data_IF_314452092733
#
_entry.id   IF_314452092733
#
_cell.length_a   1.000
_cell.length_b   1.000
_cell.length_c   1.000
_cell.angle_alpha   90.00
_cell.angle_beta   90.00
_cell.angle_gamma   90.00
#
_symmetry.space_group_name_H-M   'P 1'
#
loop_
_entity.id
_entity.type
_entity.pdbx_description
1 polymer ?
#
# COMPACT_ATOMS: atom_id res chain seq x y z
N UNK A 1 -12.58 -40.80 -0.46
CA UNK A 1 -11.62 -40.54 0.17
C UNK A 1 -12.21 -41.08 1.77
N UNK A 2 -10.66 -41.36 2.06
CA UNK A 2 -10.64 -42.70 3.53
C UNK A 2 -11.03 -41.81 4.50
N UNK A 3 -11.72 -42.57 5.02
CA UNK A 3 -12.06 -42.03 6.82
C UNK A 3 -10.86 -42.26 7.64
N UNK A 4 -9.64 -41.48 7.06
CA UNK A 4 -8.12 -41.10 7.84
C UNK A 4 -8.46 -40.27 9.44
N UNK A 5 -9.69 -41.42 9.83
CA UNK A 5 -9.49 -40.33 11.67
C UNK A 5 -8.37 -40.52 12.52
N UNK A 6 -7.08 -39.34 11.74
CA UNK A 6 -6.04 -39.39 12.62
C UNK A 6 -5.88 -38.76 13.80
N UNK A 7 -7.36 -38.28 13.99
CA UNK A 7 -7.53 -37.69 15.90
C UNK A 7 -8.58 -39.00 16.63
N UNK A 8 -9.55 -39.74 15.92
CA UNK A 8 -10.33 -40.47 16.55
C UNK A 8 -10.18 -41.10 18.20
N UNK A 9 -8.97 -41.46 18.40
CA UNK A 9 -8.35 -42.04 19.57
C UNK A 9 -7.83 -41.37 20.38
N UNK A 10 -7.96 -40.28 20.12
CA UNK A 10 -7.64 -38.65 21.37
C UNK A 10 -9.23 -38.15 21.59
N UNK A 11 -8.92 -37.31 22.79
CA UNK A 11 -9.70 -36.54 23.05
C UNK A 11 -9.50 -34.85 22.94
N UNK A 12 -10.49 -34.36 22.03
CA UNK A 12 -10.21 -33.35 21.62
C UNK A 12 -9.92 -31.71 22.82
N UNK A 13 -8.38 -31.70 22.55
CA UNK A 13 -8.09 -30.81 23.24
C UNK A 13 -8.62 -28.97 23.48
N UNK A 14 -9.38 -28.64 24.22
CA UNK A 14 -10.17 -27.00 23.98
C UNK A 14 -8.54 -25.72 24.29
N UNK A 15 -8.44 -24.83 23.87
CA UNK A 15 -8.23 -23.73 24.19
C UNK A 15 -7.86 -23.60 25.53
N UNK A 16 -8.94 -23.84 26.57
CA UNK A 16 -8.58 -23.78 28.07
C UNK A 16 -7.63 -24.91 28.87
N UNK A 17 -7.74 -25.91 28.28
CA UNK A 17 -6.83 -27.06 28.58
C UNK A 17 -5.32 -26.88 28.02
N UNK A 18 -4.79 -26.58 26.69
CA UNK A 18 -3.83 -25.61 25.71
C UNK A 18 -3.60 -24.64 26.50
N UNK A 19 -3.99 -23.47 27.20
CA UNK A 19 -3.65 -22.69 28.26
C UNK A 19 -3.04 -22.93 29.54
N UNK A 20 -4.06 -23.95 30.07
CA UNK A 20 -3.51 -24.78 31.13
C UNK A 20 -2.25 -24.97 31.15
N UNK A 21 -1.87 -25.77 29.92
CA UNK A 21 -0.65 -26.15 29.78
C UNK A 21 0.69 -25.29 29.30
N UNK A 22 0.04 -24.16 28.69
CA UNK A 22 1.16 -23.39 28.72
C UNK A 22 1.22 -22.35 30.10
N UNK A 23 0.62 -22.08 31.04
CA UNK A 23 0.91 -21.43 31.93
C UNK A 23 1.79 -22.92 32.75
N UNK A 24 1.41 -23.99 33.30
CA UNK A 24 2.22 -25.05 33.65
C UNK A 24 3.97 -24.72 33.18
N UNK A 25 4.15 -24.95 32.22
CA UNK A 25 5.73 -24.69 31.40
C UNK A 25 5.79 -23.31 31.45
N UNK A 26 5.35 -22.34 31.73
CA UNK A 26 5.91 -20.66 32.25
C UNK A 26 6.36 -20.61 33.57
N UNK A 27 6.02 -21.96 34.10
CA UNK A 27 6.69 -21.90 35.74
C UNK A 27 6.92 -21.06 36.72
N UNK A 28 5.88 -20.53 37.10
CA UNK A 28 4.73 -19.36 37.79
C UNK A 28 5.48 -17.52 37.07
N UNK A 29 5.94 -17.44 35.35
CA UNK A 29 5.92 -16.75 35.06
C UNK A 29 4.34 -16.21 34.63
N UNK A 30 4.22 -14.92 34.08
CA UNK A 30 2.85 -14.32 33.86
C UNK A 30 2.81 -14.31 32.43
N UNK A 31 1.63 -14.98 31.85
CA UNK A 31 1.21 -15.30 30.63
C UNK A 31 1.40 -14.24 29.24
N UNK A 32 0.70 -13.18 29.98
CA UNK A 32 0.07 -11.57 29.41
C UNK A 32 1.47 -10.59 28.79
N UNK A 33 2.43 -10.96 30.18
CA UNK A 33 3.86 -10.36 29.98
C UNK A 33 4.47 -10.74 29.41
N UNK A 34 4.37 -12.28 29.44
CA UNK A 34 5.83 -13.14 28.79
C UNK A 34 5.34 -13.78 26.91
N UNK A 35 4.22 -13.55 26.87
CA UNK A 35 3.81 -14.12 25.81
C UNK A 35 2.91 -13.30 24.69
N UNK A 36 2.16 -12.87 25.62
CA UNK A 36 1.58 -10.91 24.64
C UNK A 36 1.63 -10.41 24.43
N UNK A 37 2.01 -10.28 22.57
CA UNK A 37 2.93 -9.12 22.01
C UNK A 37 1.83 -8.10 22.09
N UNK A 38 2.03 -7.02 22.11
CA UNK A 38 1.27 -5.78 21.94
C UNK A 38 1.86 -4.78 20.41
N UNK A 39 1.15 -4.80 19.96
CA UNK A 39 1.66 -4.03 18.48
C UNK A 39 0.91 -2.54 18.27
N UNK A 40 1.98 -1.51 18.06
CA UNK A 40 1.76 -0.41 17.69
C UNK A 40 0.08 0.14 17.05
N UNK A 41 -0.40 -0.98 16.79
CA UNK A 41 -1.98 -0.34 16.87
C UNK A 41 -3.09 -1.28 18.02
N UNK A 42 -2.06 -1.18 19.08
CA UNK A 42 -3.10 -1.65 20.40
C UNK A 42 -3.80 -2.64 20.17
N UNK A 43 -3.55 -3.93 19.32
CA UNK A 43 -4.02 -4.92 19.12
C UNK A 43 -2.88 -6.22 19.86
N UNK A 44 -3.34 -6.84 20.74
CA UNK A 44 -2.75 -8.27 21.42
C UNK A 44 -2.75 -9.61 21.19
N UNK A 45 -1.69 -9.61 20.28
CA UNK A 45 -1.17 -10.85 19.42
C UNK A 45 -1.38 -12.30 21.00
N UNK A 46 -2.00 -13.17 20.74
CA UNK A 46 -1.79 -14.05 21.37
C UNK A 46 -0.92 -15.08 20.69
N UNK A 47 0.00 -15.99 22.22
CA UNK A 47 0.59 -16.74 21.00
C UNK A 47 -0.35 -18.31 20.35
N UNK A 48 -1.41 -18.21 20.84
CA UNK A 48 -2.07 -19.43 19.62
C UNK A 48 -3.70 -18.66 19.45
N UNK A 49 -4.17 -19.36 18.28
CA UNK A 49 -5.34 -19.45 17.94
C UNK A 49 -6.51 -20.52 18.21
N UNK A 50 -7.41 -20.63 18.12
CA UNK A 50 -8.27 -21.86 18.11
C UNK A 50 -9.91 -21.97 17.92
N UNK A 51 -9.65 -22.58 17.39
CA UNK A 51 -11.66 -22.54 16.61
C UNK A 51 -12.53 -22.37 17.84
N UNK A 52 -12.43 -22.51 19.08
CA UNK A 52 -13.66 -22.77 20.53
C UNK A 52 -13.43 -21.41 20.90
N UNK A 53 -12.58 -20.73 20.57
CA UNK A 53 -11.85 -18.90 20.63
C UNK A 53 -13.16 -17.98 19.60
N UNK A 54 -12.83 -18.35 18.53
CA UNK A 54 -13.01 -17.64 17.35
C UNK A 54 -14.45 -17.78 16.83
N UNK A 55 -15.50 -16.69 17.23
CA UNK A 55 -16.24 -16.20 16.06
C UNK A 55 -16.07 -15.28 15.47
N UNK A 56 -15.26 -15.79 13.72
CA UNK A 56 -14.96 -14.47 13.15
C UNK A 56 -16.32 -14.12 12.46
N UNK A 57 -16.82 -13.03 12.46
CA UNK A 57 -18.36 -12.92 11.60
C UNK A 57 -17.86 -12.17 10.30
N UNK A 58 -16.94 -11.74 9.69
CA UNK A 58 -16.38 -11.07 8.56
C UNK A 58 -16.20 -12.52 7.75
N UNK A 59 -17.16 -12.42 6.39
CA UNK A 59 -16.73 -12.42 4.96
C UNK A 59 -16.04 -11.80 4.12
N UNK A 60 -14.35 -12.57 4.39
CA UNK A 60 -13.14 -11.63 3.54
C UNK A 60 -14.14 -11.52 2.50
N UNK A 61 -13.73 -10.26 1.35
CA UNK A 61 -14.09 -10.33 0.23
C UNK A 61 -12.64 -10.29 -0.41
N UNK A 62 -12.81 -11.21 -1.50
CA UNK A 62 -10.86 -11.77 -2.19
C UNK A 62 -11.47 -11.88 -3.14
N UNK A 63 -10.67 -10.90 -4.02
CA UNK A 63 -10.55 -10.93 -5.54
C UNK A 63 -10.67 -11.87 -6.33
N UNK A 64 -11.71 -11.64 -7.45
CA UNK A 64 -11.87 -13.44 -8.07
C UNK A 64 -10.55 -13.65 -8.80
N UNK A 65 -10.06 -12.69 -9.42
CA UNK A 65 -8.52 -12.92 -10.61
C UNK A 65 -7.28 -12.82 -9.47
N UNK A 66 -6.34 -13.68 -10.10
CA UNK A 66 -5.12 -13.28 -9.79
C UNK A 66 -4.65 -11.98 -9.97
N UNK A 67 -3.98 -12.04 -8.76
CA UNK A 67 -3.14 -10.27 -8.94
C UNK A 67 -2.26 -9.83 -10.27
N UNK A 68 -2.47 -9.00 -11.09
CA UNK A 68 -1.76 -8.41 -12.05
C UNK A 68 -0.14 -7.62 -11.43
N UNK A 69 0.99 -8.09 -12.42
CA UNK A 69 2.06 -7.89 -12.17
C UNK A 69 2.37 -6.14 -12.61
N UNK A 70 2.47 -5.53 -12.56
CA UNK A 70 2.75 -4.02 -12.67
C UNK A 70 4.04 -3.20 -13.32
N UNK A 71 4.48 -2.93 -13.69
CA UNK A 71 5.21 -2.21 -14.21
C UNK A 71 5.38 -0.65 -14.21
N UNK A 72 6.13 0.17 -13.34
CA UNK A 72 5.92 1.27 -13.36
C UNK A 72 7.29 2.05 -14.57
N UNK A 73 6.58 3.20 -15.16
CA UNK A 73 7.67 3.85 -16.44
C UNK A 73 7.37 5.42 -16.26
N UNK A 74 8.32 5.93 -16.05
CA UNK A 74 8.04 7.60 -16.13
C UNK A 74 8.08 7.80 -17.30
N UNK A 75 7.24 8.47 -18.10
CA UNK A 75 7.74 9.16 -18.82
C UNK A 75 7.95 10.81 -19.58
N UNK A 76 9.36 10.35 -19.46
CA UNK A 76 10.05 11.53 -19.98
C UNK A 76 10.20 11.93 -21.48
N UNK A 77 10.06 10.84 -22.58
CA UNK A 77 10.66 10.62 -24.01
C UNK A 77 9.19 9.57 -23.90
N UNK A 78 8.20 10.22 -25.09
CA UNK A 78 7.19 9.20 -25.37
C UNK A 78 7.29 8.15 -25.97
N UNK A 79 8.58 7.98 -27.07
CA UNK A 79 8.90 7.29 -27.97
C UNK A 79 9.93 5.83 -27.21
N UNK A 80 10.44 6.17 -26.43
CA UNK A 80 11.48 5.36 -25.36
C UNK A 80 10.70 4.90 -24.14
N UNK A 81 9.46 5.35 -23.96
CA UNK A 81 8.61 5.01 -22.97
C UNK A 81 7.64 3.84 -23.28
N UNK A 82 7.46 4.59 -24.85
CA UNK A 82 6.54 3.28 -24.94
C UNK A 82 7.06 2.41 -25.54
N UNK A 83 8.62 2.00 -26.21
CA UNK A 83 9.26 1.15 -26.39
C UNK A 83 9.27 -0.15 -24.84
N UNK A 84 9.81 0.85 -23.65
CA UNK A 84 10.14 0.24 -22.68
C UNK A 84 8.48 -0.36 -22.15
N UNK A 85 7.40 -0.06 -22.65
CA UNK A 85 6.57 -0.77 -22.10
C UNK A 85 6.39 -1.62 -23.14
N UNK A 86 6.47 -2.20 -24.21
CA UNK A 86 6.48 -2.89 -25.11
C UNK A 86 7.34 -3.84 -24.46
N UNK A 87 8.70 -3.77 -24.53
CA UNK A 87 9.60 -4.57 -23.81
C UNK A 87 9.41 -5.30 -22.61
N UNK A 88 9.04 -4.58 -21.23
CA UNK A 88 8.06 -4.98 -20.43
C UNK A 88 7.36 -5.66 -20.49
N UNK A 89 6.63 -5.78 -21.17
CA UNK A 89 5.13 -6.60 -21.21
C UNK A 89 5.60 -8.25 -21.83
N UNK A 90 7.02 -7.64 -23.29
CA UNK A 90 6.89 -9.37 -23.57
C UNK A 90 7.93 -9.84 -22.35
N UNK A 91 8.33 -9.10 -21.12
CA UNK A 91 9.48 -9.77 -20.27
C UNK A 91 8.45 -10.30 -18.85
N UNK A 92 7.22 -10.05 -18.66
CA UNK A 92 6.37 -10.67 -18.08
C UNK A 92 5.52 -9.57 -16.79
N UNK A 93 5.44 -8.08 -17.23
CA UNK A 93 4.46 -7.37 -17.27
C UNK A 93 3.03 -7.76 -17.78
N UNK A 94 2.20 -7.53 -16.70
CA UNK A 94 0.68 -7.51 -16.81
C UNK A 94 -0.12 -6.44 -17.20
N UNK A 95 0.45 -5.25 -16.69
CA UNK A 95 -0.30 -3.57 -16.46
C UNK A 95 0.96 -3.36 -16.44
N UNK A 96 0.94 -2.05 -16.98
CA UNK A 96 1.57 -0.71 -17.30
C UNK A 96 1.38 0.17 -16.49
N UNK A 97 2.06 1.01 -15.68
CA UNK A 97 1.97 2.38 -15.13
C UNK A 97 2.52 3.33 -15.55
N UNK A 98 1.91 4.46 -16.39
CA UNK A 98 2.56 5.51 -16.85
C UNK A 98 2.40 7.28 -15.78
N UNK A 99 3.41 7.26 -15.49
CA UNK A 99 3.34 8.46 -14.72
C UNK A 99 3.86 9.36 -15.51
N UNK A 100 2.77 11.13 -15.50
CA UNK A 100 2.88 11.78 -16.93
C UNK A 100 3.19 13.33 -16.46
N UNK A 101 3.83 13.88 -16.66
CA UNK A 101 4.18 15.15 -15.72
C UNK A 101 3.48 16.39 -15.72
N UNK A 102 3.03 16.15 -17.39
CA UNK A 102 2.18 17.30 -17.95
C UNK A 102 1.08 16.92 -18.84
N UNK A 103 0.10 17.80 -19.17
CA UNK A 103 -0.87 17.26 -20.37
C UNK A 103 -0.44 17.67 -21.83
N UNK A 104 0.79 17.94 -21.64
CA UNK A 104 1.49 17.68 -23.61
C UNK A 104 1.40 16.61 -24.27
N UNK A 105 1.17 15.64 -23.80
CA UNK A 105 1.64 14.08 -24.16
C UNK A 105 0.67 13.67 -25.14
N UNK A 106 0.54 13.08 -26.20
CA UNK A 106 -0.55 12.40 -27.17
C UNK A 106 -0.05 10.79 -26.51
N UNK A 107 -1.73 10.41 -26.47
CA UNK A 107 -1.71 9.71 -26.12
C UNK A 107 -1.99 8.46 -26.75
N UNK A 108 -2.20 8.83 -27.69
CA UNK A 108 -1.95 7.49 -29.10
C UNK A 108 -0.60 7.67 -29.44
N UNK A 109 0.54 8.25 -29.82
CA UNK A 109 1.50 8.56 -29.89
C UNK A 109 2.26 7.37 -28.07
N UNK A 110 1.96 7.59 -27.29
CA UNK A 110 2.82 6.41 -26.29
C UNK A 110 1.98 5.30 -26.00
N UNK A 111 0.76 5.14 -26.14
CA UNK A 111 -0.33 3.85 -26.65
C UNK A 111 -0.14 3.30 -27.75
N UNK A 112 1.01 3.33 -29.15
CA UNK A 112 1.15 3.22 -30.00
C UNK A 112 1.84 1.69 -30.04
N UNK A 113 0.93 0.99 -30.52
CA UNK A 113 1.79 -0.82 -31.00
C UNK A 113 1.05 -1.34 -29.80
N UNK A 114 0.54 -0.93 -28.56
CA UNK A 114 1.03 -1.18 -26.99
C UNK A 114 -0.02 -2.32 -26.71
N UNK A 115 -0.35 -3.44 -26.64
CA UNK A 115 -1.63 -4.35 -26.31
C UNK A 115 -2.60 -4.14 -25.83
N UNK A 116 -3.36 -3.78 -26.26
CA UNK A 116 -4.49 -3.40 -25.07
C UNK A 116 -5.69 -4.43 -24.44
N UNK A 117 -6.03 -5.72 -25.42
CA UNK A 117 -6.61 -7.02 -24.62
C UNK A 117 -5.99 -7.89 -23.81
N UNK A 118 -6.80 -8.01 -22.69
CA UNK A 118 -6.39 -8.43 -20.92
C UNK A 118 -4.80 -7.46 -20.74
N UNK A 119 -4.53 -6.10 -20.53
CA UNK A 119 -3.62 -5.43 -19.87
C UNK A 119 -4.12 -4.32 -19.78
N UNK A 120 -3.87 -4.15 -18.37
CA UNK A 120 -4.26 -2.95 -17.50
C UNK A 120 -3.32 -1.94 -18.19
N UNK A 121 -3.37 -0.34 -18.09
CA UNK A 121 -2.79 0.71 -17.91
C UNK A 121 -3.84 1.71 -17.20
N UNK A 122 -2.34 2.10 -15.98
CA UNK A 122 -2.46 2.93 -15.19
C UNK A 122 -1.97 4.21 -15.47
N UNK A 123 -2.32 5.29 -15.04
CA UNK A 123 -2.21 7.04 -15.86
C UNK A 123 -2.04 7.93 -14.14
N UNK A 124 -0.78 7.92 -14.11
CA UNK A 124 -0.31 8.59 -12.69
C UNK A 124 -0.05 10.13 -13.10
N UNK A 125 -1.68 10.83 -12.98
CA UNK A 125 -1.31 12.07 -13.13
C UNK A 125 -0.93 13.28 -11.57
N UNK A 126 -0.01 13.70 -11.69
CA UNK A 126 0.86 14.74 -10.66
C UNK A 126 0.17 16.08 -10.93
N UNK A 127 -1.09 16.56 -11.94
CA UNK A 127 -1.95 17.38 -12.29
C UNK A 127 -3.45 17.30 -12.71
N UNK A 128 -4.54 18.24 -12.39
CA UNK A 128 -5.65 17.91 -12.53
C UNK A 128 -6.11 18.84 -13.63
N UNK A 129 -6.25 17.78 -14.86
CA UNK A 129 -6.69 18.15 -16.00
C UNK A 129 -8.37 17.69 -17.16
N UNK A 130 -9.04 18.34 -17.18
CA UNK A 130 -10.56 17.48 -17.33
C UNK A 130 -10.20 17.67 -18.84
N UNK A 131 -9.52 18.24 -19.82
CA UNK A 131 -9.43 17.83 -21.23
C UNK A 131 -8.62 16.48 -21.46
N UNK A 132 -7.44 16.71 -20.56
CA UNK A 132 -6.21 15.57 -20.90
C UNK A 132 -7.02 13.87 -20.56
N UNK A 133 -8.18 14.15 -18.98
CA UNK A 133 -8.80 12.80 -18.90
C UNK A 133 -9.53 12.76 -19.58
N UNK A 134 -10.55 13.62 -20.93
CA UNK A 134 -11.41 13.54 -21.57
C UNK A 134 -10.14 12.43 -22.77
N UNK A 135 -9.27 13.12 -22.93
CA UNK A 135 -8.73 12.62 -24.20
C UNK A 135 -8.21 11.13 -24.25
N UNK A 136 -8.03 10.51 -22.61
CA UNK A 136 -7.29 9.37 -22.21
C UNK A 136 -9.20 8.29 -22.18
N UNK A 137 -9.98 8.84 -21.64
CA UNK A 137 -11.08 8.09 -22.03
C UNK A 137 -11.28 7.70 -23.42
N UNK A 138 -11.37 8.74 -24.27
CA UNK A 138 -11.63 8.63 -25.69
C UNK A 138 -11.33 7.58 -25.91
N UNK A 139 -9.81 7.76 -25.90
CA UNK A 139 -8.85 6.92 -26.36
C UNK A 139 -9.13 5.35 -25.65
N UNK A 140 -9.29 4.93 -24.47
CA UNK A 140 -9.92 3.64 -24.07
C UNK A 140 -10.97 3.47 -24.68
N UNK A 141 -12.20 4.29 -24.99
CA UNK A 141 -13.26 3.58 -25.27
C UNK A 141 -13.10 3.79 -27.12
N UNK A 142 -12.75 4.55 -28.17
CA UNK A 142 -12.45 3.95 -28.95
C UNK A 142 -11.55 2.62 -29.26
N UNK A 143 -10.40 2.31 -28.76
CA UNK A 143 -9.90 1.24 -28.84
C UNK A 143 -10.17 0.08 -27.83
N UNK A 144 -11.30 0.19 -26.73
CA UNK A 144 -11.43 -0.77 -25.73
C UNK A 144 -10.63 -1.29 -24.84
N UNK A 145 -9.75 -0.27 -24.39
CA UNK A 145 -8.72 -0.36 -23.57
C UNK A 145 -9.04 -0.44 -22.28
N UNK A 146 -7.98 -1.30 -20.98
CA UNK A 146 -8.56 -1.21 -20.03
C UNK A 146 -7.20 -0.54 -18.95
N UNK A 147 -8.08 1.26 -19.09
CA UNK A 147 -7.47 2.22 -18.48
C UNK A 147 -7.81 2.98 -17.07
N UNK A 148 -7.45 3.02 -16.24
CA UNK A 148 -7.30 3.91 -14.80
C UNK A 148 -6.56 4.59 -15.16
N UNK A 149 -7.43 6.24 -15.09
CA UNK A 149 -6.98 7.33 -15.01
C UNK A 149 -6.89 7.36 -13.32
N UNK A 150 -5.72 8.35 -12.91
CA UNK A 150 -5.50 8.34 -11.23
C UNK A 150 -5.33 9.59 -10.93
N UNK A 151 -6.61 10.21 -10.63
CA UNK A 151 -6.30 11.69 -10.02
C UNK A 151 -6.83 11.22 -8.90
N UNK A 152 -5.85 12.13 -7.76
CA UNK A 152 -6.01 11.92 -6.18
C UNK A 152 -5.90 13.94 -5.99
N UNK A 153 -6.90 14.96 -6.05
CA UNK A 153 -7.01 15.96 -5.49
C UNK A 153 -6.63 16.05 -3.90
N UNK A 154 -7.23 15.08 -3.00
CA UNK A 154 -7.17 14.82 -1.94
C UNK A 154 -5.72 14.65 -1.73
N UNK A 155 -4.83 13.65 -2.29
CA UNK A 155 -3.35 12.88 -1.94
C UNK A 155 -2.73 14.21 -2.23
N UNK A 156 -2.67 15.11 -3.50
CA UNK A 156 -2.05 16.42 -3.33
C UNK A 156 -2.09 17.51 -2.96
N UNK A 157 -2.83 17.52 -1.93
CA UNK A 157 -3.24 18.08 -0.56
C UNK A 157 -2.10 17.80 0.38
N UNK A 158 -2.37 16.51 0.76
CA UNK A 158 -1.65 15.71 1.93
C UNK A 158 0.10 15.70 1.27
N UNK A 159 0.11 15.89 0.13
CA UNK A 159 1.55 15.86 0.10
C UNK A 159 2.26 16.97 -0.07
N UNK A 160 1.81 17.74 -0.96
CA UNK A 160 2.16 19.28 -1.15
C UNK A 160 1.94 20.17 0.04
N UNK A 161 0.79 19.82 0.77
CA UNK A 161 0.38 20.68 1.56
C UNK A 161 -0.55 21.88 0.89
N UNK A 162 -1.11 21.78 -0.68
CA UNK A 162 -1.47 22.58 -1.24
C UNK A 162 -2.46 21.74 -2.45
N UNK A 163 -3.63 22.11 -2.69
CA UNK A 163 -4.78 21.96 -3.78
C UNK A 163 -3.80 22.21 -5.57
N UNK A 164 -4.53 21.56 -6.45
CA UNK A 164 -3.78 21.43 -7.46
C UNK A 164 -4.09 23.28 -8.23
N UNK A 165 -5.22 23.68 -7.58
CA UNK A 165 -5.71 24.92 -7.60
C UNK A 165 -6.13 25.66 -6.43
N UNK A 166 -7.68 24.83 -5.91
CA UNK A 166 -8.07 25.26 -4.83
C UNK A 166 -9.29 23.98 -4.48
N UNK A 167 -9.86 23.86 -3.19
CA UNK A 167 -10.80 22.80 -2.95
C UNK A 167 -11.71 22.76 -4.08
N UNK A 168 -12.55 23.86 -4.21
CA UNK A 168 -13.63 24.08 -5.25
C UNK A 168 -13.25 23.58 -6.98
N UNK A 169 -12.53 24.46 -7.23
CA UNK A 169 -12.02 24.16 -8.57
C UNK A 169 -11.72 23.00 -8.70
N UNK A 170 -10.76 21.80 -8.18
CA UNK A 170 -10.60 20.33 -8.07
C UNK A 170 -11.58 19.71 -7.91
N UNK A 171 -12.90 20.06 -7.31
CA UNK A 171 -13.76 19.41 -7.17
C UNK A 171 -14.82 19.49 -8.25
N UNK A 172 -14.80 20.73 -9.14
CA UNK A 172 -15.82 20.85 -9.97
C UNK A 172 -14.78 20.28 -10.90
N UNK A 173 -13.78 20.23 -11.18
CA UNK A 173 -13.17 19.41 -12.33
C UNK A 173 -13.46 17.87 -12.37
N UNK A 174 -13.07 17.33 -11.10
CA UNK A 174 -13.44 15.99 -10.75
C UNK A 174 -14.71 16.08 -11.13
N UNK A 175 -16.05 16.64 -10.92
CA UNK A 175 -17.10 16.35 -11.21
C UNK A 175 -17.56 16.79 -12.60
N UNK A 176 -16.74 17.44 -13.39
CA UNK A 176 -16.44 17.26 -15.03
C UNK A 176 -16.13 16.31 -15.42
N UNK A 177 -15.05 15.36 -14.75
CA UNK A 177 -14.85 14.76 -15.32
C UNK A 177 -15.68 12.86 -15.31
N UNK A 178 -16.61 12.39 -13.99
CA UNK A 178 -16.73 11.86 -13.39
C UNK A 178 -18.10 11.97 -14.72
N UNK A 179 -18.95 12.90 -15.15
CA UNK A 179 -19.90 12.83 -15.90
C UNK A 179 -19.59 12.68 -16.99
N UNK A 180 -18.11 12.38 -17.85
CA UNK A 180 -17.96 12.04 -18.85
C UNK A 180 -16.88 10.17 -19.11
N UNK A 181 -16.07 10.56 -17.99
CA UNK A 181 -15.64 9.35 -18.19
C UNK A 181 -16.28 8.01 -17.45
N UNK A 182 -16.35 6.82 -18.53
CA UNK A 182 -16.17 5.39 -18.68
C UNK A 182 -15.27 4.43 -17.93
N UNK A 183 -14.11 5.56 -17.75
CA UNK A 183 -13.24 4.66 -17.22
C UNK A 183 -12.85 4.98 -16.07
N UNK A 184 -11.77 4.02 -14.82
CA UNK A 184 -12.22 4.63 -13.42
C UNK A 184 -11.07 5.88 -13.49
N UNK A 185 -11.26 6.87 -13.15
CA UNK A 185 -10.92 7.56 -12.88
C UNK A 185 -10.16 8.60 -11.42
N UNK A 186 -10.77 8.20 -10.09
CA UNK A 186 -10.34 8.36 -9.14
C UNK A 186 -9.09 7.31 -8.24
N UNK A 187 -8.09 7.79 -7.89
CA UNK A 187 -7.27 7.28 -6.83
C UNK A 187 -6.99 7.83 -5.46
N UNK A 188 -7.26 7.03 -4.48
CA UNK A 188 -6.47 7.15 -3.21
C UNK A 188 -5.12 6.90 -2.81
N UNK A 189 -4.39 7.63 -2.75
CA UNK A 189 -2.40 7.61 -2.71
C UNK A 189 -2.26 6.94 -1.18
N UNK A 190 -2.70 6.11 -0.34
CA UNK A 190 -2.60 6.00 1.01
C UNK A 190 -1.58 5.37 1.44
N UNK A 191 0.02 4.92 0.27
CA UNK A 191 0.89 4.35 0.66
C UNK A 191 1.41 5.92 1.35
N UNK A 192 0.91 7.36 0.96
CA UNK A 192 1.96 8.64 1.93
C UNK A 192 1.52 8.29 3.44
N UNK A 193 0.43 7.70 3.84
CA UNK A 193 0.41 7.78 5.35
C UNK A 193 1.46 6.73 5.98
N UNK A 194 1.52 5.33 5.52
CA UNK A 194 2.70 4.72 5.79
C UNK A 194 4.20 4.94 5.56
N UNK A 195 3.78 5.61 4.42
CA UNK A 195 5.55 6.61 3.89
C UNK A 195 6.02 7.23 5.40
N UNK A 196 5.02 7.99 6.14
CA UNK A 196 4.97 8.53 6.89
C UNK A 196 5.29 8.76 7.86
N UNK A 197 5.06 7.55 8.23
CA UNK A 197 4.86 6.73 9.62
C UNK A 197 3.56 6.54 10.54
N UNK A 198 2.18 6.69 9.70
CA UNK A 198 1.21 6.15 10.22
C UNK A 198 1.00 4.55 10.21
N UNK A 199 0.53 4.20 11.29
CA UNK A 199 0.24 2.69 12.01
C UNK A 199 -1.02 2.07 11.25
N UNK A 200 -1.04 1.06 10.82
CA UNK A 200 -2.34 0.16 10.15
C UNK A 200 -3.58 0.95 10.10
N UNK A 201 -3.87 0.63 11.48
CA UNK A 201 -5.74 1.27 11.83
C UNK A 201 -5.59 2.89 11.50
N UNK A 202 -4.55 3.72 11.18
CA UNK A 202 -4.07 5.41 10.55
C UNK A 202 -4.46 5.03 9.62
N UNK A 203 -4.06 4.18 8.83
CA UNK A 203 -3.73 3.88 7.18
C UNK A 203 -5.34 3.38 6.46
N UNK A 204 -5.77 2.39 7.38
CA UNK A 204 -7.27 1.88 7.38
C UNK A 204 -8.37 3.62 7.02
N UNK A 205 -7.90 3.88 8.25
CA UNK A 205 -9.17 4.76 8.54
C UNK A 205 -8.92 6.08 7.87
N UNK A 206 -7.87 6.61 7.49
CA UNK A 206 -7.66 7.70 6.87
C UNK A 206 -8.09 7.71 5.14
N UNK A 207 -8.03 6.44 4.47
CA UNK A 207 -8.00 6.10 3.28
C UNK A 207 -9.35 5.93 3.33
N UNK A 208 -9.87 5.20 4.33
CA UNK A 208 -11.86 5.50 4.00
C UNK A 208 -12.53 6.82 4.50
N UNK A 209 -12.02 7.31 5.19
CA UNK A 209 -12.09 8.89 5.60
C UNK A 209 -11.98 9.62 4.32
N UNK A 210 -10.65 9.21 3.45
CA UNK A 210 -10.56 9.93 2.13
C UNK A 210 -11.74 9.45 1.22
N UNK A 211 -11.77 8.26 0.94
CA UNK A 211 -12.69 7.60 0.26
C UNK A 211 -14.69 8.51 0.34
N UNK A 212 -14.71 8.88 1.85
CA UNK A 212 -16.09 9.43 2.18
C UNK A 212 -16.02 11.03 1.84
N UNK A 213 -14.50 11.45 1.67
CA UNK A 213 -14.85 12.99 1.32
C UNK A 213 -15.08 12.88 -0.45
N UNK A 214 -14.71 11.90 -1.11
CA UNK A 214 -15.25 11.90 -2.51
C UNK A 214 -16.70 11.56 -2.60
N UNK A 215 -17.30 10.27 -2.40
CA UNK A 215 -18.61 10.09 -2.45
C UNK A 215 -19.66 11.25 -2.11
N UNK A 216 -18.91 12.11 -1.09
CA UNK A 216 -20.04 13.41 -0.83
C UNK A 216 -19.46 13.98 -1.50
N UNK A 217 -18.80 14.77 -2.34
CA UNK A 217 -18.64 15.79 -3.06
C UNK A 217 -18.60 15.36 -4.61
N UNK A 218 -18.40 14.10 -5.42
CA UNK A 218 -19.05 13.60 -6.38
C UNK A 218 -20.29 13.18 -6.53
N UNK A 219 -21.19 13.39 -7.19
CA UNK A 219 -22.42 13.10 -7.25
C UNK A 219 -22.62 11.42 -7.58
N UNK A 220 -22.15 11.17 -8.79
CA UNK A 220 -22.06 9.53 -9.27
C UNK A 220 -20.65 9.19 -9.27
N UNK A 221 -20.50 8.64 -8.75
CA UNK A 221 -19.18 7.45 -8.97
C UNK A 221 -19.57 5.94 -9.22
N UNK A 222 -19.34 5.92 -10.68
CA UNK A 222 -19.81 4.45 -11.23
C UNK A 222 -18.98 3.64 -12.12
N UNK A 223 -18.17 3.41 -11.25
CA UNK A 223 -16.48 3.10 -11.36
C UNK A 223 -15.94 2.72 -10.16
N UNK A 224 -15.14 1.48 -10.01
CA UNK A 224 -14.20 1.27 -9.29
C UNK A 224 -13.21 2.66 -8.64
N UNK A 225 -13.08 2.67 -7.63
CA UNK A 225 -12.09 3.90 -6.74
C UNK A 225 -10.75 2.65 -6.84
N UNK A 226 -9.38 3.57 -7.43
CA UNK A 226 -8.42 2.70 -7.15
C UNK A 226 -7.71 2.86 -5.75
N UNK A 227 -7.05 2.22 -4.76
CA UNK A 227 -6.29 2.70 -3.56
C UNK A 227 -4.90 2.06 -3.82
N UNK A 228 -3.70 3.14 -3.67
CA UNK A 228 -2.56 2.89 -3.84
C UNK A 228 -1.87 2.61 -2.64
N UNK A 229 -1.79 1.25 -2.35
CA UNK A 229 -1.30 0.83 -0.68
C UNK A 229 0.06 0.87 -0.30
N UNK A 230 1.40 1.21 0.32
CA UNK A 230 1.71 0.66 0.73
C UNK A 230 2.04 -0.78 1.83
N UNK A 231 3.00 -1.41 1.36
CA UNK A 231 3.01 -3.20 2.22
C UNK A 231 4.45 -3.14 3.13
N UNK A 232 4.39 -2.62 4.38
CA UNK A 232 6.12 -3.09 5.13
C UNK A 232 6.35 -4.56 5.50
N UNK A 233 6.79 -4.58 6.68
CA UNK A 233 7.68 -6.06 6.84
C UNK A 233 6.61 -6.81 7.98
N UNK A 234 5.71 -6.37 8.25
CA UNK A 234 4.97 -7.25 9.23
C UNK A 234 3.87 -8.09 9.15
N UNK A 235 4.24 -9.18 8.20
CA UNK A 235 3.99 -10.12 7.22
C UNK A 235 2.10 -10.22 7.12
N UNK A 236 1.90 -10.76 8.46
CA UNK A 236 0.12 -11.41 8.67
C UNK A 236 -0.64 -10.05 9.02
N UNK A 237 0.12 -8.59 9.27
CA UNK A 237 -0.64 -7.32 9.54
C UNK A 237 -0.38 -6.48 8.57
N UNK A 238 0.40 -6.89 7.50
CA UNK A 238 0.04 -6.17 5.86
C UNK A 238 -0.84 -7.37 5.20
N UNK A 239 -0.86 -8.57 5.10
CA UNK A 239 -2.18 -9.67 4.81
C UNK A 239 -3.69 -8.82 4.98
N UNK A 240 -3.71 -8.86 6.86
CA UNK A 240 -4.76 -8.63 7.08
C UNK A 240 -5.49 -6.81 6.75
N UNK A 241 -4.41 -6.28 6.69
CA UNK A 241 -4.77 -4.61 6.38
C UNK A 241 -5.61 -4.95 5.13
N UNK A 242 -5.10 -5.36 3.80
CA UNK A 242 -5.55 -5.25 2.90
C UNK A 242 -7.24 -6.28 2.81
N UNK A 243 -6.99 -6.80 3.74
CA UNK A 243 -8.54 -8.08 4.09
C UNK A 243 -9.27 -6.24 4.29
N UNK A 244 -9.14 -5.88 5.40
CA UNK A 244 -9.57 -4.94 6.25
C UNK A 244 -10.39 -3.79 5.63
N UNK A 245 -9.21 -3.41 4.69
CA UNK A 245 -9.70 -2.32 3.51
C UNK A 245 -10.62 -2.55 2.81
N UNK A 246 -10.76 -3.48 2.10
CA UNK A 246 -11.88 -4.24 1.26
C UNK A 246 -13.02 -4.37 2.01
N UNK A 247 -13.22 -4.77 3.66
CA UNK A 247 -14.15 -4.90 3.84
C UNK A 247 -14.51 -3.43 4.40
N UNK A 248 -13.65 -2.71 5.05
CA UNK A 248 -14.25 -0.97 5.34
C UNK A 248 -14.68 -0.27 4.24
N UNK A 249 -13.87 -0.65 2.62
CA UNK A 249 -14.38 0.15 1.72
C UNK A 249 -15.74 -0.06 1.20
N UNK A 250 -15.99 -1.40 1.46
CA UNK A 250 -17.05 -2.14 0.89
C UNK A 250 -18.51 -1.67 1.40
N UNK A 251 -18.75 -1.41 3.18
CA UNK A 251 -19.18 -1.21 4.15
C UNK A 251 -19.17 -0.23 3.98
N UNK A 252 -18.65 1.09 3.31
CA UNK A 252 -19.00 2.70 3.43
C UNK A 252 -19.35 2.90 1.97
N UNK A 253 -19.06 2.17 0.85
CA UNK A 253 -19.45 2.31 -0.52
C UNK A 253 -20.92 1.67 -0.41
N UNK A 254 -21.78 0.98 0.09
CA UNK A 254 -22.94 0.22 0.38
C UNK A 254 -23.82 1.63 1.14
N UNK A 255 -23.11 2.06 2.12
CA UNK A 255 -24.10 3.45 2.36
C UNK A 255 -24.66 4.71 1.25
N UNK A 256 -23.42 4.66 0.32
CA UNK A 256 -23.88 5.26 -1.19
C UNK A 256 -24.24 4.88 -2.34
N UNK A 257 -24.87 3.47 -2.04
CA UNK A 257 -25.27 2.67 -3.15
C UNK A 257 -24.49 2.46 -4.27
N UNK A 258 -23.46 2.20 -4.04
CA UNK A 258 -21.93 1.97 -4.97
C UNK A 258 -21.69 0.51 -4.42
N UNK A 259 -21.49 -0.04 -5.93
CA UNK A 259 -21.76 -1.50 -5.32
C UNK A 259 -20.82 -2.07 -6.24
N UNK A 260 -19.66 -1.20 -6.47
CA UNK A 260 -17.92 -1.51 -7.14
C UNK A 260 -17.59 -2.18 -6.17
N UNK A 261 -16.28 -2.86 -6.35
CA UNK A 261 -15.50 -3.16 -4.91
C UNK A 261 -14.15 -2.25 -5.63
N UNK A 262 -13.68 -1.93 -4.82
CA UNK A 262 -12.55 -0.79 -4.59
C UNK A 262 -11.01 -2.08 -5.43
N UNK A 263 -10.03 -1.09 -6.20
CA UNK A 263 -9.04 -1.76 -7.26
C UNK A 263 -7.82 -1.21 -6.24
N UNK A 264 -7.37 -2.47 -5.47
CA UNK A 264 -5.87 -2.40 -4.75
C UNK A 264 -4.83 -2.50 -5.39
N UNK A 265 -4.06 -1.31 -5.39
CA UNK A 265 -2.52 -1.88 -5.97
C UNK A 265 -1.56 -1.61 -5.15
N UNK A 266 -0.86 -2.45 -4.83
CA UNK A 266 -0.02 -2.68 -3.70
C UNK A 266 1.53 -2.09 -4.09
N UNK A 267 2.34 -1.48 -3.31
CA UNK A 267 3.33 -1.13 -3.77
C UNK A 267 4.09 -1.54 -2.07
N UNK A 268 5.89 -2.08 -2.18
CA UNK A 268 6.86 -2.39 -1.17
C UNK A 268 6.72 -0.84 -0.30
N UNK A 269 6.69 -0.23 1.02
CA UNK A 269 6.79 0.59 1.21
C UNK A 269 8.03 1.03 0.84
N UNK A 270 8.77 2.58 1.20
CA UNK A 270 9.92 2.81 0.93
C UNK A 270 10.77 3.17 2.77
N UNK A 271 10.05 3.00 3.51
CA UNK A 271 10.07 3.32 4.73
C UNK A 271 10.80 2.48 5.77
N UNK A 272 11.10 1.55 5.09
CA UNK A 272 11.91 0.70 5.61
C UNK A 272 13.09 -0.02 4.74
N UNK A 273 13.33 0.80 3.25
CA UNK A 273 13.79 0.65 2.52
C UNK A 273 15.76 1.39 3.04
N UNK A 274 16.76 0.96 2.80
CA UNK A 274 17.84 1.63 3.17
C UNK A 274 19.39 1.16 2.30
N UNK A 275 19.90 2.21 2.66
CA UNK A 275 21.25 2.55 1.28
C UNK A 275 21.85 1.56 1.50
N UNK A 276 22.41 0.71 3.01
CA UNK A 276 23.69 0.44 3.00
C UNK A 276 22.92 -0.82 3.17
N UNK A 277 23.70 -2.08 2.80
CA UNK A 277 23.44 -3.75 2.68
C UNK A 277 22.23 -3.52 1.83
N UNK A 278 21.89 -2.82 0.82
CA UNK A 278 20.97 -2.63 0.14
C UNK A 278 20.03 -3.88 -0.76
N UNK A 279 21.18 -4.72 -0.79
CA UNK A 279 20.44 -6.72 -0.73
C UNK A 279 19.66 -7.06 0.19
N UNK A 280 19.27 -6.67 1.31
CA UNK A 280 18.78 -6.50 1.78
C UNK A 280 17.13 -5.98 1.60
N UNK A 281 16.85 -5.29 0.80
CA UNK A 281 15.73 -4.89 0.39
C UNK A 281 15.27 -5.68 -0.92
N UNK A 282 15.84 -6.38 -1.45
CA UNK A 282 15.68 -7.42 -2.16
C UNK A 282 14.57 -8.49 -1.35
N UNK A 283 14.96 -8.95 -0.05
CA UNK A 283 14.31 -9.62 0.94
C UNK A 283 12.99 -9.08 1.45
N UNK A 284 13.19 -7.77 1.88
CA UNK A 284 11.99 -6.75 2.08
C UNK A 284 10.94 -7.00 0.91
N UNK A 285 11.10 -6.91 -0.02
CA UNK A 285 10.06 -6.62 -1.14
C UNK A 285 9.54 -8.15 -1.29
N UNK A 286 10.42 -8.75 -1.21
CA UNK A 286 10.25 -10.46 -1.33
C UNK A 286 8.98 -10.72 -0.68
N UNK A 287 8.96 -10.31 0.41
CA UNK A 287 7.80 -10.86 1.65
C UNK A 287 6.57 -9.76 1.56
N UNK A 288 7.10 -8.36 1.83
CA UNK A 288 6.16 -7.12 1.59
C UNK A 288 5.02 -7.80 -0.02
N UNK A 289 5.75 -8.19 -1.02
CA UNK A 289 4.95 -8.49 -2.20
C UNK A 289 4.06 -9.92 -1.39
N UNK A 290 4.50 -10.75 -1.44
CA UNK A 290 3.98 -12.33 -0.98
C UNK A 290 2.82 -11.88 0.17
N UNK A 291 2.76 -11.01 0.73
CA UNK A 291 1.73 -10.58 1.74
C UNK A 291 0.63 -9.75 1.01
N UNK A 292 0.62 -8.54 0.32
CA UNK A 292 0.29 -8.21 -0.69
C UNK A 292 -1.15 -8.60 -1.55
N UNK A 293 -0.12 -10.02 -2.29
CA UNK A 293 -0.91 -11.40 -2.70
C UNK A 293 -1.60 -11.71 -2.16
N UNK A 294 -0.92 -12.04 -0.90
CA UNK A 294 -2.19 -12.81 -0.07
C UNK A 294 -3.24 -12.36 0.49
N UNK A 295 -3.04 -10.81 0.81
CA UNK A 295 -4.08 -9.82 0.81
C UNK A 295 -5.12 -9.61 0.11
N UNK A 296 -5.10 -10.46 -0.88
CA UNK A 296 -5.87 -9.56 -1.91
C UNK A 296 -5.88 -8.42 -2.79
N UNK A 297 -4.21 -8.07 -2.76
CA UNK A 297 -4.27 -6.79 -3.92
C UNK A 297 -4.90 -7.20 -5.72
N UNK A 298 -5.57 -6.43 -5.73
CA UNK A 298 -6.23 -6.60 -7.54
C UNK A 298 -4.32 -6.50 -8.33
N UNK A 299 -3.07 -5.73 -7.66
CA UNK A 299 -2.16 -5.58 -9.05
C UNK A 299 -1.08 -5.15 -7.95
N UNK A 300 -0.14 -5.64 -8.63
CA UNK A 300 1.10 -5.42 -7.51
C UNK A 300 2.52 -4.64 -8.04
N UNK A 301 2.65 -4.12 -8.26
CA UNK A 301 3.93 -2.74 -8.52
C UNK A 301 5.27 -2.77 -7.34
N UNK A 302 6.47 -3.89 -7.65
CA UNK A 302 7.11 -4.35 -7.05
C UNK A 302 8.07 -3.09 -6.43
N UNK A 303 9.31 -2.88 -6.10
CA UNK A 303 10.16 -1.67 -5.66
C UNK A 303 11.12 -2.25 -6.29
N UNK A 304 12.49 -1.79 -7.02
CA UNK A 304 13.81 -2.06 -7.20
C UNK A 304 14.40 -1.57 -6.01
N UNK A 305 15.71 -2.98 -5.64
CA UNK A 305 15.84 -2.51 -4.50
C UNK A 305 17.08 -1.18 -4.38
N UNK A 306 17.11 -0.47 -5.54
CA UNK A 306 17.77 0.92 -5.44
C UNK A 306 17.36 1.39 -6.03
N UNK A 307 15.66 1.75 -6.19
CA UNK A 307 14.68 2.71 -6.66
C UNK A 307 15.08 3.95 -5.42
N UNK A 308 15.71 3.73 -4.57
CA UNK A 308 15.49 5.21 -3.16
C UNK A 308 16.71 5.99 -3.38
N UNK A 309 18.00 5.19 -4.42
CA UNK A 309 19.26 5.83 -4.80
C UNK A 309 19.85 6.24 -6.07
N UNK A 310 19.06 5.16 -7.08
CA UNK A 310 19.62 5.12 -8.28
C UNK A 310 18.06 5.40 -9.33
N UNK A 311 18.54 5.64 -10.52
CA UNK A 311 17.60 5.96 -11.42
C UNK A 311 17.25 4.50 -11.94
N UNK A 312 16.12 4.94 -12.22
CA UNK A 312 15.39 3.87 -13.16
C UNK A 312 15.99 2.94 -13.94
N UNK A 313 16.97 1.54 -13.91
CA UNK A 313 17.88 0.97 -14.59
C UNK A 313 17.17 -0.70 -14.61
N UNK A 314 17.64 -1.59 -15.96
CA UNK A 314 17.14 -2.36 -16.47
C UNK A 314 17.20 -3.70 -14.85
N UNK A 315 18.24 -3.67 -14.56
CA UNK A 315 18.76 -4.46 -13.88
C UNK A 315 17.89 -4.40 -12.75
N UNK A 316 17.53 -3.12 -11.97
CA UNK A 316 16.67 -3.62 -10.96
C UNK A 316 15.49 -3.46 -11.01
N UNK A 317 14.77 -3.00 -12.65
CA UNK A 317 13.06 -3.36 -12.83
C UNK A 317 13.15 -5.11 -13.10
N UNK A 318 14.11 -5.64 -13.58
CA UNK A 318 14.29 -6.92 -14.42
C UNK A 318 14.39 -7.79 -12.79
N UNK A 319 14.71 -7.61 -11.86
CA UNK A 319 15.11 -7.83 -10.31
C UNK A 319 13.03 -7.91 -9.75
N UNK A 320 12.95 -6.80 -9.71
CA UNK A 320 11.87 -6.25 -9.33
C UNK A 320 10.51 -7.32 -10.11
N UNK A 321 10.49 -7.05 -11.09
CA UNK A 321 9.59 -7.28 -11.78
C UNK A 321 9.82 -9.12 -11.48
N UNK A 322 10.77 -9.92 -11.54
CA UNK A 322 11.44 -11.10 -11.57
C UNK A 322 10.48 -11.93 -10.26
N UNK A 323 11.28 -11.02 -9.27
CA UNK A 323 10.04 -11.58 -7.99
C UNK A 323 8.68 -11.94 -8.29
N UNK A 324 8.02 -11.26 -8.45
CA UNK A 324 6.81 -11.08 -8.91
C UNK A 324 6.33 -12.63 -9.89
N UNK A 325 7.26 -12.87 -10.79
CA UNK A 325 7.35 -13.65 -11.49
C UNK A 325 7.25 -15.06 -10.85
N UNK A 326 8.29 -15.28 -10.13
CA UNK A 326 8.74 -16.13 -9.29
C UNK A 326 7.73 -16.59 -8.19
N UNK A 327 7.46 -15.80 -7.68
CA UNK A 327 5.98 -15.91 -7.00
C UNK A 327 4.66 -16.28 -7.89
N UNK A 328 4.57 -15.83 -8.67
CA UNK A 328 3.28 -16.13 -9.67
C UNK A 328 3.34 -17.58 -9.91
N UNK A 329 4.33 -17.64 -10.69
CA UNK A 329 4.66 -18.75 -12.10
C UNK A 329 5.21 -20.22 -10.94
N UNK A 330 6.87 -20.25 -10.45
CA UNK A 330 7.02 -21.33 -9.64
C UNK A 330 6.76 -21.32 -7.84
N UNK A 331 6.26 -20.70 -7.44
CA UNK A 331 5.51 -20.18 -6.13
C UNK A 331 4.37 -20.69 -5.88
N UNK A 332 3.42 -20.48 -7.43
CA UNK A 332 1.92 -21.14 -7.65
C UNK A 332 1.20 -20.09 -6.67
N UNK A 333 1.10 -18.64 -6.87
CA UNK A 333 0.42 -17.36 -6.07
C UNK A 333 -0.25 -16.98 -6.90
N UNK A 334 -0.79 -17.74 -7.92
CA UNK A 334 -1.88 -17.48 -8.69
C UNK A 334 -2.93 -19.03 -9.05
N UNK A 335 -3.24 -19.76 -7.95
CA UNK A 335 -3.72 -20.80 -8.36
C UNK A 335 -4.49 -21.13 -7.07
N UNK A 336 -4.32 -19.99 -6.10
CA UNK A 336 -6.12 -20.14 -5.38
C UNK A 336 -6.05 -18.42 -4.75
N UNK A 337 -7.21 -17.99 -4.76
CA UNK A 337 -7.33 -16.82 -4.82
C UNK A 337 -7.85 -16.17 -3.43
N UNK A 338 -8.05 -16.96 -2.70
CA UNK A 338 -7.88 -17.27 -0.96
C UNK A 338 -7.33 -17.62 0.17
N UNK A 339 -6.48 -17.97 -0.33
CA UNK A 339 -5.45 -19.18 0.87
C UNK A 339 -5.10 -18.79 2.08
N UNK A 340 -5.33 -17.71 2.19
CA UNK A 340 -5.40 -17.00 3.98
C UNK A 340 -6.90 -16.91 4.79
N UNK A 341 -8.25 -17.57 3.68
CA UNK A 341 -8.95 -17.87 4.44
C UNK A 341 -9.47 -18.56 5.17
N UNK A 342 -9.79 -18.43 6.44
CA UNK A 342 -9.83 -19.50 7.35
C UNK A 342 -9.09 -20.09 8.63
N UNK A 343 -7.51 -18.87 8.12
CA UNK A 343 -6.66 -19.10 9.14
C UNK A 343 -6.81 -17.76 10.84
N UNK A 344 -7.19 -18.53 11.74
CA UNK A 344 -8.13 -17.94 13.02
C UNK A 344 -6.99 -16.99 13.12
N UNK A 345 -5.89 -16.28 13.35
CA UNK A 345 -4.81 -15.83 13.50
C UNK A 345 -5.22 -14.17 12.17
N UNK A 346 -5.07 -14.81 11.71
CA UNK A 346 -5.34 -13.74 10.41
C UNK A 346 -6.95 -13.23 10.50
N UNK A 347 -8.10 -13.71 10.30
CA UNK A 347 -9.24 -13.67 10.71
C UNK A 347 -9.69 -12.65 11.71
N UNK A 348 -8.99 -12.66 13.06
CA UNK A 348 -8.92 -12.09 14.24
C UNK A 348 -8.41 -11.05 13.85
N UNK A 349 -7.19 -10.91 13.20
CA UNK A 349 -6.55 -9.68 13.24
C UNK A 349 -7.19 -8.79 11.80
N UNK A 350 -7.98 -9.42 11.07
CA UNK A 350 -8.25 -8.30 10.11
C UNK A 350 -9.25 -7.90 10.78
N UNK A 351 -10.33 -8.72 11.53
CA UNK A 351 -11.19 -8.19 12.18
C UNK A 351 -11.32 -7.11 13.37
N UNK A 352 -10.42 -6.78 13.83
CA UNK A 352 -9.96 -6.15 15.37
C UNK A 352 -9.23 -4.87 14.07
N UNK A 353 -8.10 -5.12 12.74
CA UNK A 353 -8.04 -4.08 12.49
C UNK A 353 -9.29 -3.00 11.74
N UNK A 354 -10.01 -3.90 10.95
CA UNK A 354 -11.32 -3.53 10.69
C UNK A 354 -12.12 -2.76 11.90
N UNK A 355 -12.34 -3.21 13.11
CA UNK A 355 -13.02 -2.15 13.67
C UNK A 355 -12.36 -1.27 14.30
N UNK A 356 -11.24 -1.38 14.74
CA UNK A 356 -10.07 0.11 15.22
C UNK A 356 -10.15 1.05 14.23
N UNK A 357 -10.09 1.09 13.05
CA UNK A 357 -10.14 1.79 11.73
C UNK A 357 -11.67 2.24 11.71
N UNK A 358 -12.49 1.59 11.97
CA UNK A 358 -14.02 2.20 11.40
C UNK A 358 -13.92 3.33 12.76
N UNK A 359 -13.74 2.82 13.99
CA UNK A 359 -14.02 3.85 15.34
C UNK A 359 -12.72 4.76 14.74
N UNK A 360 -11.62 4.76 14.60
CA UNK A 360 -11.15 6.10 13.89
C UNK A 360 -11.41 6.86 12.70
N UNK A 361 -12.52 6.28 12.06
CA UNK A 361 -13.43 6.87 10.82
C UNK A 361 -14.61 7.80 11.47
N UNK A 362 -14.99 6.69 12.11
CA UNK A 362 -15.92 7.61 13.10
C UNK A 362 -15.71 9.30 13.75
N UNK A 363 -14.49 8.78 14.67
CA UNK A 363 -14.25 9.84 15.08
C UNK A 363 -13.65 10.96 14.18
N UNK A 364 -13.11 10.90 12.94
CA UNK A 364 -12.99 11.95 12.11
C UNK A 364 -14.02 12.47 11.48
N UNK A 365 -15.13 11.78 11.15
CA UNK A 365 -16.34 11.90 10.97
C UNK A 365 -16.78 13.49 11.46
N UNK A 366 -17.27 12.54 12.80
CA UNK A 366 -17.36 13.56 14.12
C UNK A 366 -16.82 14.74 13.97
N UNK A 367 -15.66 14.96 13.75
CA UNK A 367 -14.76 15.98 13.76
C UNK A 367 -14.54 17.10 12.64
N UNK A 368 -15.76 16.43 11.82
CA UNK A 368 -15.86 17.57 10.53
C UNK A 368 -15.28 16.75 9.22
N UNK A 369 -14.80 15.78 9.43
CA UNK A 369 -13.90 15.29 8.24
C UNK A 369 -12.50 15.07 7.92
N UNK A 370 -12.29 14.43 7.15
CA UNK A 370 -10.69 14.56 6.68
C UNK A 370 -9.97 16.01 6.61
N UNK A 371 -10.54 16.26 5.05
CA UNK A 371 -10.27 17.92 4.74
C UNK A 371 -10.25 18.63 5.66
N UNK A 372 -11.45 18.79 6.93
CA UNK A 372 -11.42 19.71 7.92
C UNK A 372 -10.05 19.47 8.86
N UNK A 373 -9.89 18.28 9.41
CA UNK A 373 -8.81 17.79 10.21
C UNK A 373 -7.13 17.78 9.27
N UNK A 374 -7.30 17.88 8.75
CA UNK A 374 -5.51 17.76 7.63
C UNK A 374 -5.66 19.69 8.15
N UNK A 375 -6.91 20.46 7.51
CA UNK A 375 -6.61 21.71 7.88
C UNK A 375 -6.07 21.85 9.15
N UNK A 376 -7.00 21.58 10.10
CA UNK A 376 -6.34 21.83 11.51
C UNK A 376 -5.09 21.49 11.98
N UNK A 377 -4.79 20.15 11.15
CA UNK A 377 -3.23 20.01 11.46
C UNK A 377 -3.40 18.44 12.57
N UNK A 378 -4.84 17.79 12.62
CA UNK A 378 -4.77 16.31 13.59
C UNK A 378 -3.75 15.22 12.92
N UNK A 379 -4.00 15.59 11.56
CA UNK A 379 -3.79 14.27 10.65
C UNK A 379 -2.10 13.85 10.88
N UNK A 380 -1.74 15.05 10.39
CA UNK A 380 -0.21 15.32 10.27
C UNK A 380 0.00 15.15 11.84
N UNK A 381 -0.19 15.74 12.84
CA UNK A 381 0.33 15.66 14.34
C UNK A 381 -0.02 13.86 14.91
N UNK A 382 -1.17 13.16 14.28
CA UNK A 382 -1.40 11.90 14.91
C UNK A 382 -0.45 10.90 14.06
N UNK A 383 0.05 11.37 12.61
CA UNK A 383 1.00 10.74 11.89
C UNK A 383 2.63 11.10 12.43
N UNK A 384 3.05 12.15 12.96
CA UNK A 384 4.15 11.99 13.34
C UNK A 384 4.11 11.79 15.18
N UNK A 385 3.06 11.44 15.58
CA UNK A 385 3.20 10.92 17.14
C UNK A 385 2.96 9.57 16.94
N UNK A 386 2.73 8.59 15.58
CA UNK A 386 2.94 7.55 15.74
C UNK A 386 4.76 7.42 14.89
N UNK A 387 4.86 8.15 13.86
CA UNK A 387 6.44 8.12 13.45
C UNK A 387 7.50 8.34 14.69
N UNK A 388 7.34 8.94 15.33
CA UNK A 388 7.88 9.39 16.44
C UNK A 388 8.32 7.52 17.34
N UNK A 389 7.18 7.16 17.28
CA UNK A 389 7.13 6.18 18.69
C UNK A 389 7.85 5.00 17.74
N UNK A 390 7.94 4.62 16.58
CA UNK A 390 8.74 3.53 15.60
C UNK A 390 9.36 4.46 15.60
N UNK A 391 10.37 5.49 15.32
CA UNK A 391 12.08 5.42 15.66
C UNK A 391 12.42 5.61 16.51
N UNK A 392 11.59 5.60 17.92
CA UNK A 392 12.20 5.24 19.42
C UNK A 392 12.64 3.86 19.26
N UNK A 393 11.25 2.86 19.07
CA UNK A 393 11.73 1.66 18.65
C UNK A 393 13.07 1.34 17.70
N UNK A 394 13.25 2.06 16.83
CA UNK A 394 14.41 1.94 15.98
C UNK A 394 15.65 2.10 16.76
N UNK A 395 15.50 2.91 17.32
CA UNK A 395 16.57 3.92 17.49
C UNK A 395 17.01 3.07 18.82
N UNK A 396 16.32 2.44 19.63
CA UNK A 396 15.88 1.70 20.99
C UNK A 396 16.86 0.18 20.54
N UNK A 397 16.66 -0.20 19.05
CA UNK A 397 17.10 -1.52 18.37
C UNK A 397 15.55 -2.70 18.61
N UNK A 398 14.27 -2.38 19.09
CA UNK A 398 13.52 -2.68 19.46
C UNK A 398 12.84 -3.39 18.08
N UNK A 399 12.51 -2.30 17.15
CA UNK A 399 12.43 -2.10 15.89
C UNK A 399 13.46 -2.99 14.88
N UNK A 400 13.77 -3.62 14.41
CA UNK A 400 15.21 -4.24 13.97
C UNK A 400 15.10 -4.05 11.87
N UNK A 401 15.83 -3.13 11.66
CA UNK A 401 16.40 -3.12 10.35
C UNK A 401 17.69 -4.11 9.42
N UNK A 402 17.64 -5.27 9.41
CA UNK A 402 18.87 -5.92 9.28
C UNK A 402 20.31 -5.74 8.48
N UNK A 403 20.91 -5.56 8.81
CA UNK A 403 22.01 -4.35 7.69
C UNK A 403 22.67 -3.17 8.14
N UNK A 404 21.20 -2.79 8.59
CA UNK A 404 21.31 -1.56 9.46
C UNK A 404 22.02 -0.89 10.75
N UNK A 405 20.48 -0.74 11.79
CA UNK A 405 21.10 -1.23 12.78
C UNK A 405 21.53 -2.51 13.78
N UNK A 406 21.24 -3.49 13.30
CA UNK A 406 21.28 -4.50 13.62
C UNK A 406 22.44 -5.37 12.58
N UNK A 407 23.67 -5.95 13.17
CA UNK A 407 24.74 -6.31 12.28
C UNK A 407 24.98 -5.86 11.09
N UNK A 408 25.37 -4.37 11.42
CA UNK A 408 25.76 -3.27 9.99
C UNK A 408 27.04 -3.97 8.56
N UNK A 409 27.40 -4.46 8.01
CA UNK A 409 28.24 -4.30 7.19
C UNK A 409 29.43 -2.65 7.78
N UNK A 410 30.19 -2.64 8.37
CA UNK A 410 31.29 -1.52 8.12
C UNK A 410 31.85 -1.52 7.46
N UNK A 411 32.30 -2.26 6.17
CA UNK A 411 33.18 -1.87 5.39
C UNK A 411 31.99 -0.93 4.10
N UNK A 412 30.92 -1.11 3.53
CA UNK A 412 29.88 -0.93 3.28
C UNK A 412 29.93 0.70 3.16
N UNK A 413 30.15 1.77 1.85
CA UNK A 413 30.60 2.69 1.48
C UNK A 413 29.53 3.21 0.18
N UNK A 414 28.93 4.47 0.25
CA UNK A 414 27.31 4.58 -0.60
C UNK A 414 27.70 6.28 -1.24
N UNK A 415 28.68 6.83 -0.63
CA UNK A 415 28.65 8.47 -1.06
C UNK A 415 29.22 8.44 -2.50
N UNK A 416 30.27 7.47 -3.15
CA UNK A 416 30.35 7.38 -4.53
C UNK A 416 28.92 6.71 -5.33
N UNK A 417 28.29 6.35 -4.74
CA UNK A 417 27.32 5.14 -6.04
C UNK A 417 25.65 5.87 -5.59
N UNK A 418 25.85 7.31 -5.30
CA UNK A 418 24.35 7.59 -5.16
C UNK A 418 23.96 8.78 -6.28
N UNK A 419 23.00 8.53 -7.16
CA UNK A 419 22.37 9.06 -8.31
C UNK A 419 21.27 9.95 -7.86
N UNK A 420 20.33 9.17 -6.82
CA UNK A 420 19.43 10.31 -6.40
C UNK A 420 19.85 10.67 -4.97
N UNK A 421 19.36 11.79 -4.65
CA UNK A 421 19.25 12.22 -3.22
C UNK A 421 18.88 11.37 -2.44
N UNK A 422 18.86 10.67 -1.49
CA UNK A 422 17.48 9.78 -1.20
C UNK A 422 16.81 10.05 0.57
N UNK A 423 17.51 11.95 0.71
CA UNK A 423 16.95 11.91 2.14
C UNK A 423 15.28 12.96 2.28
N UNK A 424 15.15 13.80 2.76
CA UNK A 424 13.65 14.38 2.79
C UNK A 424 14.38 15.96 2.66
N UNK A 425 14.16 16.51 1.77
CA UNK A 425 14.41 17.96 0.62
C UNK A 425 13.71 18.88 2.17
N UNK A 426 14.31 19.60 2.69
CA UNK A 426 13.83 21.17 3.51
C UNK A 426 13.20 22.40 2.15
N UNK A 427 12.20 22.26 1.88
CA UNK A 427 11.90 22.99 0.70
C UNK A 427 10.74 24.07 1.73
N UNK A 428 11.37 25.45 2.05
CA UNK A 428 10.73 26.77 2.41
C UNK A 428 9.38 27.35 1.66
N UNK A 429 8.79 27.05 1.74
CA UNK A 429 7.53 27.40 0.86
C UNK A 429 6.32 27.39 1.56
N UNK A 430 5.19 28.33 1.72
CA UNK A 430 4.22 28.83 2.25
C UNK A 430 2.93 27.61 1.30
N UNK A 431 2.33 26.86 2.72
CA UNK A 431 1.28 25.82 1.78
C UNK A 431 -0.04 25.98 3.17
N UNK A 432 -1.01 25.71 2.37
CA UNK A 432 -2.59 25.66 2.91
C UNK A 432 -2.65 25.34 4.35
N UNK A 433 -1.61 23.69 4.03
CA UNK A 433 -1.77 22.66 5.35
C UNK A 433 0.06 22.22 5.32
N UNK A 434 0.01 21.94 6.63
CA UNK A 434 1.72 21.00 7.15
C UNK A 434 1.47 19.69 5.99
N UNK A 435 2.53 19.37 5.09
CA UNK A 435 2.31 18.41 3.82
C UNK A 435 2.88 17.04 5.04
N UNK A 436 2.10 15.83 4.37
CA UNK A 436 2.27 15.16 5.19
C UNK A 436 3.91 14.44 4.51
N UNK A 437 5.07 14.04 5.28
CA UNK A 437 6.07 14.08 4.33
C UNK A 437 6.77 12.57 4.46
N UNK A 438 6.74 12.14 3.56
CA UNK A 438 7.65 10.16 3.86
C UNK A 438 8.71 10.65 4.09
N UNK A 439 9.24 9.93 4.82
CA UNK A 439 10.37 9.60 5.57
C UNK A 439 10.65 8.34 6.09
N UNK A 440 12.35 7.85 5.90
CA UNK A 440 12.65 6.32 5.77
C UNK A 440 12.88 6.40 7.13
N UNK A 441 13.16 5.07 8.05
CA UNK A 441 13.04 4.59 9.34
C UNK A 441 14.57 4.92 9.77
N UNK A 442 15.77 4.45 8.45
CA UNK A 442 17.15 4.81 8.95
C UNK A 442 17.77 5.71 8.35
N UNK A 443 17.07 6.70 8.29
CA UNK A 443 17.73 8.09 7.35
C UNK A 443 18.49 8.93 8.54
N UNK A 444 18.28 8.94 9.62
CA UNK A 444 19.35 9.81 10.67
C UNK A 444 19.95 9.29 10.93
N UNK A 445 20.69 7.85 10.96
CA UNK A 445 21.62 6.34 10.54
C UNK A 445 22.91 7.13 9.82
N UNK A 446 21.97 6.38 8.45
CA UNK A 446 22.44 6.64 7.41
C UNK A 446 23.23 8.37 6.69
N UNK A 447 22.59 9.00 7.44
CA UNK A 447 22.91 10.66 7.07
C UNK A 447 24.43 10.84 8.15
N UNK A 448 24.43 10.44 9.26
CA UNK A 448 25.40 10.37 10.20
C UNK A 448 26.35 9.42 9.21
N UNK A 449 26.68 7.70 9.23
CA UNK A 449 27.26 7.46 8.51
C UNK A 449 28.05 7.68 6.86
N UNK A 450 26.94 8.45 6.17
CA UNK A 450 27.45 9.28 5.24
C UNK A 450 28.95 10.34 5.47
N UNK A 451 28.34 10.98 6.29
CA UNK A 451 29.12 12.14 6.50
C UNK A 451 30.37 11.91 7.37
N UNK A 452 30.76 10.23 7.48
CA UNK A 452 31.92 9.60 8.53
C UNK A 452 32.60 8.93 7.17
N UNK A 453 32.28 9.05 5.91
CA UNK A 453 32.84 8.52 4.87
C UNK A 453 33.94 9.27 4.14
N UNK A 454 35.06 9.28 3.74
CA UNK A 454 35.98 9.47 3.20
C UNK A 454 36.10 9.79 2.13
#
# INVERSE_FOLDING_TARGET
>A
MANNNLFSDFEAVSSKQWKQQIQYELKGADYNETLVWESPEGIKVKPFYHNDETEVNLDAIVPTKPFAIVQNIFVHDVKKSNARALETLQRGAESVRFTLENDAILIEELMQNLPLENVNYYFHLPFLSVEFSNKINDFASKNKANIFIQNDPIGQLVKDGNWFENLEKDFEKLNTIASKTTVPFLTISSGIYQNAGANIVQQLAYSLAQANEYFNRIPAINQPITIEVAVGTNYFFEIAKLRALRILFNTLASEYNHNFDCHIVATPTKRNKTLYDYNVNMLRTTTECMSAILGGADAVANLAYDAIYHKDNEFGDRISRNQLLVLKHESYFDKVNNPADGAYYIETLTEQLAEKALELFKDIEKNGGLISQLIDGTIQRKINESAQKEQELFDSGKEVLLGTNKYPNKNDQMKNDLELYPFVKQNARKTLITPIIEKRLAEKLEQERLSQEQ
#
